data_IF_133667233120
#
_entry.id   IF_133667233120
#
_cell.length_a   1.000
_cell.length_b   1.000
_cell.length_c   1.000
_cell.angle_alpha   90.00
_cell.angle_beta   90.00
_cell.angle_gamma   90.00
#
_symmetry.space_group_name_H-M   'P 1'
#
loop_
_entity.id
_entity.type
_entity.pdbx_description
1 polymer ?
#
# COMPACT_ATOMS: atom_id res chain seq x y z
N UNK A 1 -5.25 15.49 6.59
CA UNK A 1 -6.05 14.28 7.08
C UNK A 1 -7.22 13.46 6.34
N UNK A 2 -7.93 14.78 6.01
CA UNK A 2 -9.26 14.25 4.93
C UNK A 2 -8.94 13.80 3.45
N UNK A 3 -7.74 13.96 3.19
CA UNK A 3 -7.34 13.25 2.29
C UNK A 3 -6.92 11.78 2.06
N UNK A 4 -6.62 11.89 3.26
CA UNK A 4 -5.60 10.35 3.79
C UNK A 4 -7.28 9.28 4.09
N UNK A 5 -8.08 10.13 4.94
CA UNK A 5 -9.73 9.47 4.98
C UNK A 5 -10.41 9.13 3.69
N UNK A 6 -10.09 10.06 2.69
CA UNK A 6 -10.75 9.67 1.50
C UNK A 6 -10.09 8.26 0.61
N UNK A 7 -8.76 8.74 0.59
CA UNK A 7 -7.71 7.55 0.20
C UNK A 7 -7.89 6.21 0.43
N UNK A 8 -7.82 6.12 2.11
CA UNK A 8 -8.29 4.72 2.71
C UNK A 8 -10.04 4.24 2.43
N UNK A 9 -10.94 4.67 2.03
CA UNK A 9 -12.58 4.69 1.63
C UNK A 9 -12.35 4.19 0.36
N UNK A 10 -11.70 4.89 -0.69
CA UNK A 10 -11.02 4.84 -2.18
C UNK A 10 -10.53 3.07 -2.24
N UNK A 11 -9.52 2.93 -1.32
CA UNK A 11 -8.82 1.55 -1.60
C UNK A 11 -9.85 0.77 -1.47
N UNK A 12 -11.12 0.46 -0.29
CA UNK A 12 -11.55 -0.49 -0.53
C UNK A 12 -12.77 -0.64 -0.97
N UNK A 13 -13.26 0.85 -1.79
CA UNK A 13 -14.52 0.58 -3.06
C UNK A 13 -13.30 0.06 -3.77
N UNK A 14 -12.22 0.30 -4.44
CA UNK A 14 -11.86 0.20 -6.12
C UNK A 14 -12.56 -1.00 -6.20
N UNK A 15 -13.03 -1.08 -7.76
CA UNK A 15 -13.09 -2.04 -8.26
C UNK A 15 -12.28 -2.57 -9.78
N UNK A 16 -10.98 -1.15 -9.55
CA UNK A 16 -10.01 -1.65 -10.59
C UNK A 16 -8.29 -2.00 -10.24
N UNK A 17 -7.72 -2.12 -10.61
CA UNK A 17 -6.30 -2.44 -9.63
C UNK A 17 -5.52 -1.35 -9.89
N UNK A 18 -5.76 -0.63 -10.92
CA UNK A 18 -4.93 0.86 -10.82
C UNK A 18 -5.53 1.59 -10.36
N UNK A 19 -6.83 1.82 -10.23
CA UNK A 19 -7.53 3.08 -9.10
C UNK A 19 -7.11 2.43 -7.32
N UNK A 20 -7.58 1.16 -7.60
CA UNK A 20 -6.54 0.74 -6.28
C UNK A 20 -5.48 1.29 -5.46
N UNK A 21 -4.28 1.09 -6.59
CA UNK A 21 -2.84 1.41 -6.53
C UNK A 21 -2.73 2.76 -6.36
N UNK A 22 -3.32 3.58 -7.10
CA UNK A 22 -3.39 4.99 -6.91
C UNK A 22 -4.29 5.10 -5.63
N UNK A 23 -5.44 4.87 -4.89
CA UNK A 23 -5.60 5.14 -3.38
C UNK A 23 -4.51 4.20 -2.63
N UNK A 24 -3.99 3.65 -2.71
CA UNK A 24 -2.74 2.99 -1.79
C UNK A 24 -1.51 3.73 -1.45
N UNK A 25 -1.19 4.88 -2.94
CA UNK A 25 0.00 5.57 -3.05
C UNK A 25 -0.50 7.07 -2.23
N UNK A 26 -2.03 7.51 -2.72
CA UNK A 26 -2.60 8.83 -2.12
C UNK A 26 -2.43 8.66 -0.82
N UNK A 27 -2.78 7.44 0.12
CA UNK A 27 -2.32 7.83 1.57
C UNK A 27 -1.13 8.16 2.08
N UNK A 28 -0.03 7.70 1.46
CA UNK A 28 1.17 7.50 2.16
C UNK A 28 1.87 9.31 2.14
N UNK A 29 1.09 9.85 1.18
CA UNK A 29 1.84 11.71 0.76
C UNK A 29 1.13 12.35 1.96
N UNK A 30 -0.24 12.23 2.51
CA UNK A 30 -0.50 12.70 3.83
C UNK A 30 -0.20 12.39 4.93
N UNK A 31 0.01 11.48 5.12
CA UNK A 31 0.86 10.59 6.63
C UNK A 31 2.33 11.19 6.15
N UNK A 32 2.54 11.08 5.08
CA UNK A 32 4.43 11.34 4.97
C UNK A 32 4.72 13.03 5.78
N UNK A 33 3.83 13.86 4.85
CA UNK A 33 3.76 15.12 5.31
C UNK A 33 3.04 15.47 6.71
N UNK A 34 2.28 14.58 7.35
CA UNK A 34 1.93 14.79 8.90
C UNK A 34 2.74 14.64 9.93
N UNK A 35 3.40 13.70 9.51
CA UNK A 35 4.91 12.85 10.04
C UNK A 35 6.31 14.15 10.56
N UNK A 36 6.44 14.13 8.64
CA UNK A 36 7.59 15.65 8.45
C UNK A 36 7.06 16.50 9.38
N UNK A 37 5.97 17.09 9.31
CA UNK A 37 5.43 18.41 9.66
C UNK A 37 5.29 18.62 11.24
N UNK A 38 4.64 17.34 11.69
CA UNK A 38 3.82 17.63 12.81
C UNK A 38 4.58 16.25 13.92
N UNK A 39 5.47 16.08 13.30
CA UNK A 39 6.14 14.72 14.50
C UNK A 39 7.43 15.13 15.26
N UNK A 40 7.52 14.15 15.98
CA UNK A 40 8.87 14.47 17.26
C UNK A 40 10.60 14.61 16.72
N UNK A 41 11.24 14.64 17.71
CA UNK A 41 12.46 15.09 17.70
C UNK A 41 13.12 14.44 16.07
N UNK A 42 12.55 13.02 15.96
CA UNK A 42 13.29 11.87 14.53
C UNK A 42 12.32 12.47 13.43
N UNK A 43 11.39 13.14 13.80
CA UNK A 43 10.71 13.23 12.20
C UNK A 43 10.81 12.99 11.28
N UNK A 44 12.13 13.81 10.43
CA UNK A 44 12.42 13.49 9.49
C UNK A 44 13.29 12.07 8.86
N UNK A 45 13.82 11.41 9.71
CA UNK A 45 14.56 10.19 9.76
C UNK A 45 13.15 8.94 9.50
N UNK A 46 11.72 9.46 10.57
CA UNK A 46 11.09 8.19 10.69
C UNK A 46 10.01 8.49 9.21
N UNK A 47 9.56 9.54 9.35
CA UNK A 47 9.08 9.81 7.57
C UNK A 47 9.55 9.52 6.30
N UNK A 48 10.98 9.82 5.87
CA UNK A 48 11.71 9.39 5.36
C UNK A 48 11.93 7.72 4.92
N UNK A 49 12.16 6.94 5.79
CA UNK A 49 12.18 5.42 6.33
C UNK A 49 10.81 5.27 6.50
N UNK A 50 9.56 5.61 6.55
CA UNK A 50 8.61 5.08 6.61
C UNK A 50 8.28 5.30 4.54
N UNK A 51 8.26 6.72 4.14
CA UNK A 51 8.23 6.30 2.48
C UNK A 51 8.64 5.59 2.09
N UNK A 52 10.29 5.47 2.31
CA UNK A 52 11.00 4.37 1.16
C UNK A 52 10.82 3.03 1.69
N UNK A 53 10.33 2.99 2.67
CA UNK A 53 9.80 1.18 3.35
C UNK A 53 8.35 0.86 1.64
N UNK A 54 7.48 1.47 2.50
CA UNK A 54 6.23 1.62 1.77
C UNK A 54 6.24 2.12 0.10
N UNK A 55 6.57 3.24 -0.31
CA UNK A 55 7.08 2.95 -2.08
C UNK A 55 8.04 2.11 -2.24
N UNK A 56 8.56 1.61 -1.98
CA UNK A 56 9.81 0.83 -2.19
C UNK A 56 9.04 -0.97 -2.16
N UNK A 57 7.93 -0.85 -1.84
CA UNK A 57 7.24 -1.93 -1.61
C UNK A 57 5.80 -1.90 -2.25
N UNK A 58 5.53 -0.56 -2.82
CA UNK A 58 4.60 -0.45 -3.78
C UNK A 58 4.83 -0.74 -5.40
N UNK A 59 5.99 -0.55 -5.80
CA UNK A 59 6.75 -1.13 -6.77
C UNK A 59 6.18 -2.22 -7.25
N UNK A 60 6.66 -2.96 -6.48
CA UNK A 60 6.20 -4.52 -7.09
C UNK A 60 4.62 -4.83 -6.79
N UNK A 61 3.79 -4.37 -6.17
CA UNK A 61 2.53 -3.83 -6.46
C UNK A 61 2.31 -3.59 -8.20
N UNK A 62 2.66 -2.45 -8.34
CA UNK A 62 2.67 -1.90 -9.45
C UNK A 62 3.06 -3.04 -10.48
N UNK A 63 4.36 -3.25 -10.55
CA UNK A 63 4.54 -4.01 -11.68
C UNK A 63 3.43 -5.33 -11.49
N UNK A 64 3.31 -6.02 -10.69
CA UNK A 64 2.25 -6.86 -10.45
C UNK A 64 0.89 -6.60 -11.59
N UNK A 65 0.31 -5.14 -11.23
CA UNK A 65 -0.94 -4.63 -11.64
C UNK A 65 -0.85 -4.13 -13.16
N UNK A 66 0.28 -4.00 -13.58
CA UNK A 66 0.99 -3.35 -15.11
C UNK A 66 0.95 -4.98 -16.18
N UNK A 67 1.78 -5.96 -15.32
CA UNK A 67 2.30 -6.98 -15.89
C UNK A 67 0.60 -7.90 -15.99
N UNK A 68 -0.51 -8.52 -15.22
CA UNK A 68 -1.65 -8.74 -15.29
C UNK A 68 -2.26 -7.64 -16.12
N UNK A 69 -2.57 -6.50 -16.43
CA UNK A 69 -3.44 -5.73 -17.31
C UNK A 69 -3.25 -5.64 -18.34
N UNK A 70 -1.72 -5.89 -18.72
CA UNK A 70 -1.28 -6.08 -20.04
C UNK A 70 -1.22 -7.20 -20.84
N UNK A 71 -1.48 -8.10 -19.75
CA UNK A 71 -0.78 -10.01 -20.42
C UNK A 71 -2.47 -10.01 -21.55
N UNK A 72 -1.48 -10.20 -22.38
CA UNK A 72 -2.73 -11.24 -23.56
C UNK A 72 -3.81 -10.67 -23.85
N UNK A 73 -3.83 -9.12 -23.89
CA UNK A 73 -4.70 -8.07 -24.12
C UNK A 73 -4.18 -7.21 -25.17
N UNK A 74 -5.16 -6.49 -26.11
CA UNK A 74 -4.33 -5.48 -26.58
C UNK A 74 -4.51 -4.08 -26.67
N UNK A 75 -5.74 -4.15 -25.85
CA UNK A 75 -6.02 -3.09 -24.75
C UNK A 75 -5.81 -3.16 -23.45
N UNK A 76 -5.44 -2.67 -22.27
CA UNK A 76 -5.11 -2.66 -21.05
C UNK A 76 -6.23 -2.90 -20.61
N UNK A 77 -6.52 -3.86 -19.64
CA UNK A 77 -7.62 -3.58 -18.66
C UNK A 77 -6.88 -4.10 -17.49
N UNK A 78 -8.10 -3.49 -16.19
CA UNK A 78 -7.88 -3.29 -14.61
C UNK A 78 -8.67 -3.64 -13.88
N UNK A 79 -10.21 -3.74 -14.66
CA UNK A 79 -11.24 -4.11 -13.37
C UNK A 79 -10.73 -5.97 -12.85
N UNK A 80 -11.26 -6.02 -11.63
CA UNK A 80 -10.95 -6.77 -11.03
C UNK A 80 -11.61 -8.10 -11.33
N UNK A 81 -12.84 -7.89 -11.88
CA UNK A 81 -13.25 -9.25 -12.68
C UNK A 81 -12.73 -9.83 -13.53
N UNK A 82 -12.52 -8.82 -14.52
CA UNK A 82 -12.11 -9.55 -15.65
C UNK A 82 -10.62 -10.07 -15.44
N UNK A 83 -9.43 -10.00 -14.62
CA UNK A 83 -8.50 -10.01 -14.41
C UNK A 83 -8.26 -11.58 -13.07
N UNK A 84 -9.76 -11.31 -12.44
CA UNK A 84 -9.68 -12.56 -11.93
C UNK A 84 -10.37 -13.87 -12.38
N UNK A 85 -10.73 -13.46 -13.58
CA UNK A 85 -10.97 -14.98 -14.35
C UNK A 85 -10.52 -15.17 -15.67
N UNK A 86 -9.06 -14.65 -15.41
CA UNK A 86 -8.26 -14.60 -16.60
C UNK A 86 -7.13 -15.86 -16.46
N UNK A 87 -7.37 -16.34 -17.51
CA UNK A 87 -6.33 -18.03 -16.76
C UNK A 87 -4.96 -17.45 -17.32
N UNK A 88 -3.68 -18.06 -16.45
CA UNK A 88 -2.20 -17.40 -16.11
C UNK A 88 -1.53 -19.03 -16.26
N UNK A 89 -0.47 -18.77 -16.70
CA UNK A 89 0.35 -19.89 -16.42
C UNK A 89 0.92 -20.22 -15.27
N UNK A 90 1.08 -21.08 -14.24
CA UNK A 90 1.02 -21.10 -12.92
C UNK A 90 2.20 -20.34 -12.52
N UNK A 91 3.47 -20.35 -13.60
CA UNK A 91 4.88 -19.83 -13.17
C UNK A 91 4.59 -18.44 -13.17
N UNK A 92 3.85 -17.50 -13.91
CA UNK A 92 3.67 -16.51 -14.01
C UNK A 92 2.44 -16.10 -13.05
N UNK A 93 1.47 -16.70 -12.55
CA UNK A 93 0.56 -16.71 -11.12
C UNK A 93 1.67 -16.32 -10.15
N UNK A 94 2.42 -17.46 -9.82
CA UNK A 94 3.87 -17.24 -8.40
C UNK A 94 3.97 -15.87 -8.77
N UNK A 95 4.74 -15.52 -9.48
CA UNK A 95 5.54 -14.28 -9.53
C UNK A 95 4.59 -13.01 -9.23
N UNK A 96 3.42 -13.41 -9.91
CA UNK A 96 2.53 -11.97 -9.45
C UNK A 96 2.04 -12.28 -7.99
N UNK A 97 1.86 -13.48 -7.67
CA UNK A 97 1.59 -13.51 -6.31
C UNK A 97 3.28 -13.20 -5.40
N UNK A 98 4.05 -13.06 -5.49
CA UNK A 98 5.07 -13.50 -4.80
C UNK A 98 5.15 -11.29 -4.42
N UNK A 99 5.00 -11.23 -5.99
CA UNK A 99 5.19 -9.54 -6.04
C UNK A 99 4.38 -8.73 -4.93
N UNK A 100 3.16 -9.26 -5.31
CA UNK A 100 1.84 -8.78 -3.82
C UNK A 100 2.22 -8.92 -2.94
N UNK A 101 2.41 -10.06 -2.68
CA UNK A 101 3.10 -10.94 -0.78
C UNK A 101 3.86 -9.76 -0.14
N UNK A 102 5.31 -9.40 -1.20
CA UNK A 102 5.96 -8.19 -0.82
C UNK A 102 5.48 -7.04 -0.57
N UNK A 103 4.62 -6.63 -1.31
CA UNK A 103 3.76 -5.35 -0.81
C UNK A 103 3.16 -5.29 0.16
N UNK A 104 2.05 -6.41 0.23
CA UNK A 104 1.37 -6.28 1.03
C UNK A 104 2.44 -6.63 2.66
N UNK A 105 3.53 -7.19 2.88
CA UNK A 105 4.17 -7.39 3.88
C UNK A 105 4.63 -6.51 4.61
N UNK A 106 4.79 -5.43 3.64
CA UNK A 106 5.61 -4.38 4.31
C UNK A 106 4.72 -3.43 4.60
N UNK A 107 3.71 -3.55 4.21
CA UNK A 107 2.08 -2.80 4.20
C UNK A 107 1.55 -2.82 5.97
N UNK A 108 1.77 -4.42 5.99
CA UNK A 108 0.75 -5.04 7.08
C UNK A 108 1.87 -5.90 8.01
N UNK A 109 3.45 -5.09 8.72
CA UNK A 109 4.51 -5.25 9.28
C UNK A 109 4.44 -6.47 9.50
N UNK A 110 4.72 -7.57 8.59
CA UNK A 110 4.99 -8.42 8.74
C UNK A 110 6.60 -9.27 9.08
N UNK A 111 7.00 -9.64 10.07
CA UNK A 111 8.57 -10.00 10.72
C UNK A 111 9.39 -10.46 9.05
N UNK A 112 10.68 -10.07 8.42
CA UNK A 112 11.28 -8.52 9.09
C UNK A 112 10.92 -7.75 8.54
N UNK A 113 10.05 -7.16 7.87
CA UNK A 113 9.73 -6.24 7.21
C UNK A 113 8.97 -4.81 7.95
N UNK A 114 8.82 -5.34 9.29
CA UNK A 114 8.22 -4.18 10.50
C UNK A 114 9.23 -3.54 10.88
N UNK A 115 10.35 -3.01 10.87
CA UNK A 115 11.52 -1.99 11.18
C UNK A 115 10.66 -0.68 10.68
N UNK A 116 10.26 -0.03 10.14
CA UNK A 116 9.56 1.31 10.14
C UNK A 116 8.47 1.50 11.10
N UNK A 117 7.33 0.96 11.42
CA UNK A 117 6.79 0.73 12.80
C UNK A 117 6.80 1.41 13.89
N UNK A 118 7.74 0.57 14.47
CA UNK A 118 8.19 1.36 15.62
C UNK A 118 8.58 2.82 15.67
N UNK A 119 9.68 3.17 14.71
CA UNK A 119 9.86 4.79 14.52
C UNK A 119 9.17 5.42 14.13
N UNK A 120 8.17 5.31 13.70
CA UNK A 120 7.14 6.01 12.65
C UNK A 120 5.91 6.15 13.95
N UNK A 121 5.73 4.99 14.96
CA UNK A 121 4.70 5.24 15.60
C UNK A 121 5.58 6.19 17.28
N UNK A 122 6.55 6.11 17.66
CA UNK A 122 7.15 6.36 18.52
C UNK A 122 7.62 8.46 17.99
N UNK A 123 7.66 8.71 16.86
CA UNK A 123 7.59 9.83 16.78
C UNK A 123 5.97 10.69 16.01
N UNK A 124 5.13 10.04 15.49
CA UNK A 124 4.27 10.56 15.45
C UNK A 124 3.06 11.74 16.14
N UNK A 125 2.29 12.46 15.99
CA UNK A 125 1.46 12.84 16.92
C UNK A 125 0.57 11.70 17.00
N UNK A 126 -0.72 12.25 18.48
CA UNK A 126 -1.41 11.13 18.54
C UNK A 126 -2.24 10.87 17.58
N UNK A 127 -2.87 12.07 17.11
CA UNK A 127 -4.18 12.06 15.99
C UNK A 127 -3.34 10.87 14.58
N UNK A 128 -2.23 11.27 14.63
CA UNK A 128 -1.46 10.22 13.21
C UNK A 128 -1.16 9.15 13.48
N UNK A 129 -1.32 8.80 14.89
CA UNK A 129 -0.85 7.44 15.34
C UNK A 129 -2.09 6.60 15.56
N UNK A 130 -3.62 7.24 15.85
CA UNK A 130 -4.87 6.92 15.62
C UNK A 130 -5.15 6.49 14.19
N UNK A 131 -4.69 6.98 13.49
CA UNK A 131 -5.00 6.78 12.07
C UNK A 131 -4.38 5.77 11.00
N UNK A 132 -3.25 5.84 11.59
CA UNK A 132 -1.89 4.70 11.28
C UNK A 132 -2.23 3.30 12.34
N UNK A 133 -2.50 3.34 13.17
CA UNK A 133 -2.90 2.08 14.13
C UNK A 133 -4.71 1.58 13.59
N UNK A 134 -5.28 2.42 13.49
CA UNK A 134 -6.49 2.03 13.20
C UNK A 134 -7.20 1.43 12.07
N UNK A 135 -6.56 2.23 10.68
CA UNK A 135 -6.87 1.95 9.37
C UNK A 135 -5.90 1.21 8.41
N UNK A 136 -4.55 2.20 8.56
CA UNK A 136 -3.36 1.15 8.28
C UNK A 136 -3.05 0.05 7.94
N UNK A 137 -3.20 -0.64 9.27
CA UNK A 137 -3.14 -1.67 9.76
C UNK A 137 -3.86 -2.64 9.38
N UNK A 138 -5.33 -2.17 9.43
CA UNK A 138 -6.20 -3.14 8.75
C UNK A 138 -6.20 -3.57 7.49
N UNK A 139 -5.76 -2.82 6.62
CA UNK A 139 -5.98 -3.09 4.83
C UNK A 139 -5.04 -4.17 3.95
N UNK A 140 -4.30 -4.64 5.28
CA UNK A 140 -3.66 -6.15 4.84
C UNK A 140 -4.19 -7.08 5.28
N UNK A 141 -5.13 -6.89 6.26
CA UNK A 141 -6.15 -7.95 6.66
C UNK A 141 -7.70 -7.45 6.55
N UNK A 142 -8.50 -7.79 5.68
CA UNK A 142 -10.08 -8.08 5.37
C UNK A 142 -10.67 -8.86 6.62
N UNK A 143 -11.34 -8.41 7.84
CA UNK A 143 -11.87 -9.32 8.81
C UNK A 143 -12.87 -9.66 8.51
N UNK A 144 -12.92 -10.91 8.20
CA UNK A 144 -14.59 -11.33 7.98
C UNK A 144 -15.56 -10.92 9.21
#
# INVERSE_FOLDING_TARGET
MLAMYSGQIGFFSSRDLLLFFIMWELELIPVYLLLSMWGGKKRLYSATKFILYTAGGSIFLLMGILGMGLYASNEPRFHFETLANQPYPAALEIIFYLGFLIAYAVKSPIIPLHTWLPDTHGEAHYSTCMLLAGILLKMGKKKK
#
